data_IF_934906073563
#
_entry.id   IF_934906073563
#
_cell.length_a   1.000
_cell.length_b   1.000
_cell.length_c   1.000
_cell.angle_alpha   90.00
_cell.angle_beta   90.00
_cell.angle_gamma   90.00
#
_symmetry.space_group_name_H-M   'P 1'
#
loop_
_entity.id
_entity.type
_entity.pdbx_description
1 polymer ?
#
# COMPACT_ATOMS: atom_id res chain seq x y z
N UNK A 1 -28.21 -6.72 39.44
CA UNK A 1 -28.46 -6.22 37.89
C UNK A 1 -28.12 -5.26 37.81
N UNK A 2 -28.13 -4.11 38.74
CA UNK A 2 -27.40 -2.39 38.44
C UNK A 2 -26.21 -2.48 37.68
N UNK A 3 -25.47 -3.44 38.08
CA UNK A 3 -23.74 -3.62 37.16
C UNK A 3 -24.00 -3.96 36.41
N UNK A 4 -24.36 -5.14 35.60
CA UNK A 4 -24.72 -5.67 34.22
C UNK A 4 -24.95 -4.55 33.10
N UNK A 5 -25.50 -3.83 33.71
CA UNK A 5 -26.43 -2.52 32.34
C UNK A 5 -24.72 -2.01 32.44
N UNK A 6 -24.40 -1.32 33.20
CA UNK A 6 -23.35 -0.20 33.09
C UNK A 6 -22.02 -0.65 32.38
N UNK A 7 -21.58 -2.07 32.65
CA UNK A 7 -20.80 -3.05 31.57
C UNK A 7 -21.14 -3.35 30.39
N UNK A 8 -22.35 -3.84 29.66
CA UNK A 8 -22.77 -3.82 28.68
C UNK A 8 -22.80 -2.63 27.90
N UNK A 9 -22.73 -1.42 28.63
CA UNK A 9 -23.17 -0.13 27.68
C UNK A 9 -21.65 0.00 27.41
N UNK A 10 -20.69 -0.31 28.30
CA UNK A 10 -19.30 -0.44 28.26
C UNK A 10 -18.77 -1.22 27.00
N UNK A 11 -18.96 -2.45 26.85
CA UNK A 11 -18.95 -3.09 25.52
C UNK A 11 -19.29 -2.93 24.11
N UNK A 12 -20.92 -2.42 24.43
CA UNK A 12 -20.80 -1.64 23.04
C UNK A 12 -20.64 -1.22 22.41
N UNK A 13 -20.14 0.12 23.56
CA UNK A 13 -18.94 1.63 23.79
C UNK A 13 -17.72 1.20 23.12
N UNK A 14 -17.10 0.43 23.19
CA UNK A 14 -15.49 -0.33 23.09
C UNK A 14 -15.95 -0.70 21.67
N UNK A 15 -16.91 -1.83 21.29
CA UNK A 15 -16.98 -2.79 20.07
C UNK A 15 -17.43 -1.89 19.00
N UNK A 16 -18.38 -0.93 19.00
CA UNK A 16 -19.24 -0.50 18.30
C UNK A 16 -19.22 1.02 18.14
N UNK A 17 -19.36 1.51 19.38
CA UNK A 17 -19.67 3.11 19.79
C UNK A 17 -18.34 4.06 19.21
N UNK A 18 -17.13 3.23 19.25
CA UNK A 18 -15.66 3.94 19.05
C UNK A 18 -15.48 3.91 17.80
N UNK A 19 -15.75 2.54 17.29
CA UNK A 19 -15.56 2.73 15.95
C UNK A 19 -16.19 3.60 15.15
N UNK A 20 -17.64 3.42 15.20
CA UNK A 20 -18.63 4.76 14.49
C UNK A 20 -18.23 5.94 14.52
N UNK A 21 -17.53 6.94 16.21
CA UNK A 21 -16.99 7.70 15.99
C UNK A 21 -15.73 8.44 15.61
N UNK A 22 -14.98 7.36 15.06
CA UNK A 22 -14.21 7.09 14.25
C UNK A 22 -14.20 7.46 13.06
N UNK A 23 -15.02 6.29 12.11
CA UNK A 23 -15.90 6.77 11.16
C UNK A 23 -16.08 7.90 10.64
N UNK A 24 -17.14 8.82 11.88
CA UNK A 24 -17.59 9.96 11.55
C UNK A 24 -16.74 11.36 11.67
N UNK A 25 -15.52 10.97 12.53
CA UNK A 25 -14.43 11.76 12.81
C UNK A 25 -13.70 12.08 11.30
N UNK A 26 -13.53 10.90 11.30
CA UNK A 26 -12.55 10.52 9.83
C UNK A 26 -13.13 11.12 8.62
N UNK A 27 -14.79 11.38 8.56
CA UNK A 27 -15.23 11.42 7.40
C UNK A 27 -15.30 13.49 7.63
N UNK A 28 -15.72 13.86 8.72
CA UNK A 28 -15.43 15.30 8.96
C UNK A 28 -14.06 16.01 9.33
N UNK A 29 -13.26 15.41 9.77
CA UNK A 29 -11.69 15.77 9.39
C UNK A 29 -10.78 15.56 8.56
N UNK A 30 -11.16 14.48 7.51
CA UNK A 30 -10.77 14.32 6.46
C UNK A 30 -12.00 14.92 5.16
N UNK A 31 -12.81 15.18 5.02
CA UNK A 31 -13.58 16.05 4.14
C UNK A 31 -12.69 17.26 4.66
N UNK A 32 -12.65 18.09 5.95
CA UNK A 32 -11.83 19.14 5.77
C UNK A 32 -10.16 19.51 4.92
N UNK A 33 -9.65 18.14 5.66
CA UNK A 33 -8.36 18.16 4.57
C UNK A 33 -8.44 18.30 3.08
N UNK A 34 -9.61 17.23 2.31
CA UNK A 34 -9.93 17.34 1.05
C UNK A 34 -10.33 18.76 0.82
N UNK A 35 -10.59 19.56 1.10
CA UNK A 35 -11.08 21.30 0.96
C UNK A 35 -9.90 21.66 0.79
N UNK A 36 -9.22 21.62 2.16
CA UNK A 36 -7.80 22.24 1.97
C UNK A 36 -7.06 21.87 0.58
N UNK A 37 -6.84 21.07 0.89
CA UNK A 37 -5.98 20.48 -0.34
C UNK A 37 -6.19 20.70 -1.75
N UNK A 38 -7.71 20.73 -2.29
CA UNK A 38 -8.62 21.22 -3.42
C UNK A 38 -8.03 22.62 -3.56
N UNK A 39 -8.11 23.79 -2.23
CA UNK A 39 -7.85 25.12 -2.14
C UNK A 39 -6.00 25.27 -2.68
N UNK A 40 -5.53 24.09 -2.11
CA UNK A 40 -4.11 24.31 -2.23
C UNK A 40 -3.41 23.99 -3.58
N UNK A 41 -4.22 22.98 -4.66
CA UNK A 41 -4.14 22.92 -5.75
C UNK A 41 -4.20 23.50 -6.81
N UNK A 42 -4.66 24.87 -6.26
CA UNK A 42 -4.82 25.76 -7.12
C UNK A 42 -3.58 27.15 -7.03
N UNK A 43 -2.74 26.39 -6.30
CA UNK A 43 -1.97 27.47 -6.06
C UNK A 43 -0.53 27.22 -6.20
N UNK A 44 0.11 27.45 -7.46
CA UNK A 44 1.77 27.36 -7.54
C UNK A 44 2.92 26.59 -7.31
N UNK A 45 2.89 26.79 -5.60
CA UNK A 45 3.56 27.06 -4.89
C UNK A 45 3.99 25.88 -3.84
N UNK A 46 2.67 24.69 -4.17
CA UNK A 46 2.53 24.40 -2.46
C UNK A 46 2.66 22.58 -3.29
N UNK A 47 3.51 21.86 -3.55
CA UNK A 47 3.72 20.42 -3.64
C UNK A 47 4.67 19.92 -2.70
N UNK A 48 4.89 20.73 -1.35
CA UNK A 48 6.17 20.26 -0.54
C UNK A 48 5.07 20.14 1.26
N UNK A 49 3.58 20.38 1.03
CA UNK A 49 2.87 19.99 2.45
C UNK A 49 2.32 18.76 2.08
N UNK A 50 1.85 18.00 1.39
CA UNK A 50 1.65 16.81 1.66
C UNK A 50 1.40 16.13 2.70
N UNK A 51 2.80 15.86 2.82
CA UNK A 51 3.68 15.14 4.09
C UNK A 51 3.63 15.91 5.38
N UNK A 52 3.20 17.09 5.19
CA UNK A 52 3.68 17.97 6.15
C UNK A 52 2.31 17.61 7.18
N UNK A 53 1.02 17.29 6.65
CA UNK A 53 -0.38 17.47 7.32
C UNK A 53 -0.77 16.31 7.50
N UNK A 54 -0.58 14.94 7.40
CA UNK A 54 -1.05 13.58 7.69
C UNK A 54 -1.12 13.59 9.33
N UNK A 55 0.20 14.17 9.84
CA UNK A 55 0.73 14.50 11.16
C UNK A 55 -0.91 15.22 12.09
N UNK A 56 -0.44 16.07 11.92
CA UNK A 56 -1.97 17.23 12.41
C UNK A 56 -2.54 16.64 12.70
N UNK A 57 -3.18 16.09 11.06
CA UNK A 57 -5.06 15.42 10.48
C UNK A 57 -5.25 14.07 11.69
N UNK A 58 -3.68 13.49 11.95
CA UNK A 58 -4.30 12.60 12.78
C UNK A 58 -4.11 12.24 14.81
N UNK A 59 -3.32 13.56 14.50
CA UNK A 59 -3.46 14.27 16.32
C UNK A 59 -4.57 15.35 16.41
N UNK A 60 -5.62 15.81 15.40
CA UNK A 60 -6.88 15.90 15.72
C UNK A 60 -7.72 15.09 15.79
N UNK A 61 -7.86 14.21 14.93
CA UNK A 61 -8.94 12.89 15.19
C UNK A 61 -8.89 12.36 16.61
N UNK A 62 -6.95 11.77 17.11
CA UNK A 62 -7.04 11.63 18.05
C UNK A 62 -7.59 12.38 19.46
N UNK A 63 -7.42 13.59 19.26
CA UNK A 63 -7.81 14.77 20.33
C UNK A 63 -9.21 14.84 20.42
N UNK A 64 -10.08 14.81 19.43
CA UNK A 64 -11.52 14.30 19.16
C UNK A 64 -12.12 13.22 19.60
N UNK A 65 -11.48 12.20 19.78
CA UNK A 65 -11.84 11.15 20.36
C UNK A 65 -11.71 10.89 21.93
N UNK A 66 -10.57 11.21 21.96
CA UNK A 66 -10.07 11.54 23.49
C UNK A 66 -10.73 12.62 24.32
N UNK A 67 -11.48 13.53 23.66
CA UNK A 67 -12.70 14.15 23.91
C UNK A 67 -14.10 13.99 24.08
N UNK A 68 -14.96 13.35 23.40
CA UNK A 68 -15.48 12.47 23.56
C UNK A 68 -15.37 11.41 24.58
N UNK A 69 -14.64 10.47 24.74
CA UNK A 69 -13.97 9.41 26.33
C UNK A 69 -13.94 10.60 27.12
N UNK A 70 -13.89 11.92 27.48
CA UNK A 70 -13.84 12.44 28.13
C UNK A 70 -15.20 13.05 28.95
N UNK A 71 -16.02 13.21 27.81
CA UNK A 71 -17.42 13.30 27.88
C UNK A 71 -18.41 12.55 28.63
N UNK A 72 -17.81 11.12 27.88
CA UNK A 72 -19.09 10.01 28.40
C UNK A 72 -18.79 9.56 29.69
N UNK A 73 -16.98 9.84 29.84
CA UNK A 73 -16.47 9.36 31.39
C UNK A 73 -17.35 10.51 32.44
N UNK A 74 -17.33 11.54 31.90
CA UNK A 74 -18.29 12.90 33.01
C UNK A 74 -19.71 12.36 33.00
N UNK A 75 -20.16 11.74 31.96
CA UNK A 75 -21.82 11.59 32.07
C UNK A 75 -21.59 10.02 32.74
N UNK A 76 -21.30 9.62 33.03
CA UNK A 76 -21.06 8.39 34.07
C UNK A 76 -20.20 7.96 34.64
N UNK A 77 -19.53 8.98 35.85
CA UNK A 77 -18.88 9.18 36.66
C UNK A 77 -19.20 8.52 38.00
N UNK A 78 -20.52 8.25 38.01
CA UNK A 78 -21.30 7.82 39.66
C UNK A 78 -21.35 6.20 39.54
N UNK A 79 -20.50 5.53 38.84
CA UNK A 79 -21.09 4.28 38.61
C UNK A 79 -20.32 3.15 39.46
N UNK A 80 -20.43 2.05 39.74
CA UNK A 80 -20.32 0.74 40.03
C UNK A 80 -19.03 0.07 39.92
N UNK A 81 -17.64 -0.65 39.55
CA UNK A 81 -17.08 -1.04 39.31
C UNK A 81 -15.64 -0.41 38.02
N UNK A 82 -15.90 1.17 38.43
CA UNK A 82 -15.26 1.68 36.81
C UNK A 82 -13.40 0.53 36.42
N UNK A 83 -13.11 0.08 37.23
CA UNK A 83 -11.66 -0.67 36.79
C UNK A 83 -12.22 -1.56 35.57
N UNK A 84 -13.36 -2.44 35.48
CA UNK A 84 -13.74 -3.66 34.76
C UNK A 84 -14.74 -2.90 33.43
N UNK A 85 -15.14 -1.31 33.49
CA UNK A 85 -15.36 -1.23 32.54
C UNK A 85 -13.84 -0.25 31.59
N UNK A 86 -12.61 0.11 32.40
CA UNK A 86 -11.36 0.50 31.41
C UNK A 86 -11.06 -0.70 30.84
N UNK A 87 -11.02 -2.29 31.42
CA UNK A 87 -10.35 -3.36 30.96
C UNK A 87 -11.46 -3.39 29.92
N UNK A 88 -12.89 -3.44 29.41
CA UNK A 88 -13.51 -3.00 28.35
C UNK A 88 -13.32 -2.53 27.36
N UNK A 89 -13.21 -1.38 27.86
CA UNK A 89 -12.87 -0.62 26.54
C UNK A 89 -11.09 -0.72 25.84
N UNK A 90 -10.56 -0.88 26.95
CA UNK A 90 -8.71 -0.98 26.21
C UNK A 90 -8.91 -3.02 25.89
N UNK A 91 -9.94 -4.36 25.59
CA UNK A 91 -10.14 -4.88 25.00
C UNK A 91 -9.94 -4.63 23.37
N UNK A 92 -10.54 -4.22 22.89
CA UNK A 92 -10.65 -4.18 21.04
C UNK A 92 -9.29 -3.53 20.22
N UNK A 93 -8.41 -2.82 21.13
CA UNK A 93 -7.22 -2.54 21.17
C UNK A 93 -6.67 -3.67 21.03
N UNK A 94 -6.51 -4.37 22.18
CA UNK A 94 -6.07 -5.15 22.15
C UNK A 94 -5.59 -6.88 20.92
N UNK A 95 -7.15 -6.96 21.28
CA UNK A 95 -7.91 -7.80 19.87
C UNK A 95 -7.37 -7.60 18.57
N UNK A 96 -6.95 -6.19 18.11
CA UNK A 96 -6.72 -5.72 17.03
C UNK A 96 -5.36 -5.90 16.98
N UNK A 97 -3.97 -5.32 17.83
CA UNK A 97 -2.97 -5.69 17.58
C UNK A 97 -2.62 -6.73 17.83
N UNK A 98 -3.28 -7.89 18.99
CA UNK A 98 -3.04 -9.35 18.69
C UNK A 98 -3.26 -10.13 17.06
N UNK A 99 -4.29 -9.55 16.75
CA UNK A 99 -4.40 -10.07 15.79
C UNK A 99 -3.93 -9.83 14.46
N UNK A 100 -3.27 -8.37 14.19
CA UNK A 100 -2.35 -8.38 13.32
C UNK A 100 -0.95 -8.98 14.07
N UNK A 101 -0.78 -8.81 15.35
CA UNK A 101 0.57 -9.93 15.19
C UNK A 101 0.73 -11.16 14.43
N UNK A 102 -0.35 -11.71 14.84
CA UNK A 102 -0.97 -13.12 14.38
C UNK A 102 -0.56 -13.60 13.04
N UNK A 103 -1.37 -12.28 12.46
CA UNK A 103 -1.70 -12.25 10.86
C UNK A 103 -0.42 -12.03 10.41
N UNK A 104 0.49 -11.34 10.46
CA UNK A 104 1.94 -10.94 9.87
C UNK A 104 2.91 -12.32 10.30
N UNK A 105 2.70 -12.97 11.11
CA UNK A 105 3.03 -14.07 11.11
C UNK A 105 2.80 -14.91 9.76
N UNK A 106 1.68 -15.08 10.46
CA UNK A 106 1.20 -16.54 8.85
C UNK A 106 1.37 -15.92 7.56
N UNK A 107 1.08 -14.07 7.59
CA UNK A 107 1.08 -13.87 6.21
C UNK A 107 3.03 -13.96 5.73
N UNK A 108 4.08 -13.92 6.68
CA UNK A 108 5.30 -14.02 6.63
C UNK A 108 5.36 -12.15 5.90
N UNK A 109 4.82 -11.83 6.83
CA UNK A 109 5.15 -10.42 6.69
C UNK A 109 4.97 -9.81 5.35
N UNK A 110 3.48 -10.22 4.64
CA UNK A 110 3.06 -10.06 3.16
C UNK A 110 2.01 -9.53 3.79
N UNK A 111 2.26 -7.85 3.99
CA UNK A 111 0.42 -7.16 3.94
C UNK A 111 -0.66 -7.20 3.28
N UNK A 112 -0.50 -7.40 1.93
CA UNK A 112 -1.02 -7.65 0.98
C UNK A 112 -1.84 -8.93 1.49
N UNK A 113 -1.53 -9.86 1.55
CA UNK A 113 -2.07 -10.97 1.67
C UNK A 113 -3.10 -11.00 3.32
N UNK A 114 -3.06 -10.25 4.08
CA UNK A 114 -3.93 -9.97 5.20
C UNK A 114 -5.13 -9.64 4.85
N UNK A 115 -5.06 -8.14 4.01
CA UNK A 115 -6.28 -8.34 3.97
C UNK A 115 -7.81 -8.77 3.11
N UNK A 116 -7.15 -9.96 2.99
CA UNK A 116 -8.09 -11.12 2.24
C UNK A 116 -8.37 -11.97 3.29
N UNK A 117 -7.92 -12.27 4.68
CA UNK A 117 -8.15 -13.13 5.51
C UNK A 117 -9.35 -12.32 6.50
N UNK A 118 -10.68 -13.21 6.53
CA UNK A 118 -11.87 -12.65 7.12
C UNK A 118 -12.06 -12.09 8.66
N UNK A 119 -11.01 -11.69 9.77
CA UNK A 119 -10.58 -11.26 11.09
C UNK A 119 -10.29 -10.34 10.60
N UNK A 120 -9.00 -9.74 9.12
CA UNK A 120 -8.66 -8.84 9.03
C UNK A 120 -10.22 -7.85 8.31
N UNK A 121 -10.93 -8.33 7.62
CA UNK A 121 -12.25 -7.59 6.68
C UNK A 121 -12.83 -7.60 8.04
N UNK A 122 -13.27 -8.19 9.01
CA UNK A 122 -14.08 -7.55 10.06
C UNK A 122 -13.52 -6.56 11.00
N UNK A 123 -12.66 -6.22 10.73
CA UNK A 123 -11.89 -4.78 11.52
C UNK A 123 -11.85 -4.15 10.76
N UNK A 124 -11.71 -4.41 9.24
CA UNK A 124 -11.94 -3.28 8.12
C UNK A 124 -13.28 -2.67 8.64
N UNK A 125 -14.01 -3.66 8.46
CA UNK A 125 -15.52 -3.08 8.36
C UNK A 125 -15.83 -2.06 9.74
N UNK A 126 -15.66 -2.76 10.94
CA UNK A 126 -16.17 -1.41 11.82
C UNK A 126 -15.07 0.02 11.68
N UNK A 127 -13.98 -0.32 10.81
CA UNK A 127 -13.29 1.31 11.24
C UNK A 127 -13.04 1.79 9.14
N UNK A 128 -14.58 1.25 8.53
CA UNK A 128 -14.65 1.00 7.04
C UNK A 128 -14.21 2.58 6.51
N UNK A 129 -14.82 3.85 6.87
CA UNK A 129 -14.14 4.85 6.01
C UNK A 129 -12.23 5.06 6.07
N UNK A 130 -11.73 5.35 7.24
CA UNK A 130 -10.61 5.03 7.15
C UNK A 130 -9.61 4.31 7.01
N UNK A 131 -10.42 2.74 6.74
CA UNK A 131 -9.81 1.68 5.91
C UNK A 131 -9.90 2.01 4.43
N UNK A 132 -11.04 2.40 3.62
CA UNK A 132 -10.79 3.07 2.22
C UNK A 132 -9.86 3.67 2.09
N UNK A 133 -9.99 4.94 2.64
CA UNK A 133 -8.78 6.20 2.87
C UNK A 133 -7.57 5.67 2.78
N UNK A 134 -7.00 4.47 3.72
CA UNK A 134 -5.91 4.41 3.78
C UNK A 134 -5.82 3.20 2.42
N UNK A 135 -6.48 2.84 1.92
CA UNK A 135 -6.59 1.64 1.03
C UNK A 135 -6.07 2.69 -0.40
N UNK A 136 -6.68 3.77 -0.63
CA UNK A 136 -6.40 4.52 -1.99
C UNK A 136 -4.37 5.05 -1.38
N UNK A 137 -4.63 5.93 -0.15
CA UNK A 137 -3.48 6.40 -0.07
C UNK A 137 -2.08 5.43 0.04
N UNK A 138 -2.18 4.33 0.03
CA UNK A 138 -1.24 3.17 0.05
C UNK A 138 -0.88 3.11 1.41
N UNK A 139 -1.13 3.42 2.48
CA UNK A 139 -0.63 3.96 3.77
C UNK A 139 -1.58 2.67 4.72
N UNK A 140 -0.78 1.59 4.63
CA UNK A 140 -1.84 0.27 4.74
C UNK A 140 -1.15 0.18 5.92
N UNK A 141 -0.66 0.91 7.26
CA UNK A 141 -0.50 0.73 8.57
C UNK A 141 -1.65 1.38 9.15
N UNK A 142 -2.04 2.09 8.37
CA UNK A 142 -3.67 2.96 9.17
C UNK A 142 -4.41 1.99 9.50
N UNK A 143 -4.49 0.49 8.78
CA UNK A 143 -5.39 -0.31 9.33
C UNK A 143 -5.31 -0.98 10.94
N UNK A 144 -4.34 -0.80 11.09
CA UNK A 144 -3.55 -0.93 12.54
C UNK A 144 -3.32 -0.31 13.86
N UNK A 145 -3.00 1.08 13.26
CA UNK A 145 -3.07 2.57 14.09
C UNK A 145 -4.03 2.96 14.40
N UNK A 146 -4.98 3.30 13.62
CA UNK A 146 -6.06 3.87 13.75
C UNK A 146 -6.84 3.09 14.68
N UNK A 147 -7.40 1.87 14.63
CA UNK A 147 -8.28 1.31 15.24
C UNK A 147 -7.65 1.01 16.75
N UNK A 148 -6.03 0.62 16.97
CA UNK A 148 -5.60 1.07 18.24
C UNK A 148 -5.42 2.20 18.71
N UNK A 149 -5.08 3.19 17.97
CA UNK A 149 -4.90 4.39 18.70
C UNK A 149 -6.14 5.31 19.09
N UNK A 150 -7.09 5.20 18.18
CA UNK A 150 -8.88 5.12 18.71
C UNK A 150 -9.36 4.95 20.38
N UNK A 151 -8.91 3.84 20.18
CA UNK A 151 -9.31 3.02 21.02
C UNK A 151 -9.17 3.31 22.68
N UNK A 152 -7.29 3.45 22.23
CA UNK A 152 -6.46 3.81 23.31
C UNK A 152 -6.98 5.42 24.05
N UNK A 153 -6.73 6.34 22.69
CA UNK A 153 -7.48 7.83 22.51
C UNK A 153 -9.09 7.49 23.83
N UNK A 154 -9.95 6.81 23.27
CA UNK A 154 -11.18 7.08 23.80
C UNK A 154 -10.76 6.82 25.47
N UNK A 155 -10.35 5.33 25.45
CA UNK A 155 -10.04 4.87 26.74
C UNK A 155 -9.12 5.85 27.96
N UNK A 156 -8.22 6.45 27.62
CA UNK A 156 -7.53 7.46 28.11
C UNK A 156 -8.20 8.82 28.69
N UNK A 157 -9.17 9.44 27.48
CA UNK A 157 -10.29 10.28 27.89
C UNK A 157 -11.31 9.77 28.74
N UNK A 158 -11.69 8.76 28.46
CA UNK A 158 -12.83 7.91 29.80
C UNK A 158 -12.36 8.23 30.99
N UNK A 159 -11.29 7.44 31.25
CA UNK A 159 -10.70 6.91 32.68
C UNK A 159 -10.29 8.11 33.14
N UNK A 160 -9.48 9.65 32.34
CA UNK A 160 -9.05 10.76 32.80
C UNK A 160 -8.20 10.96 34.02
N UNK A 161 -8.10 11.80 35.12
CA UNK A 161 -7.45 11.76 36.17
C UNK A 161 -7.42 10.26 37.07
N UNK A 162 -8.38 8.96 36.76
CA UNK A 162 -8.29 8.28 37.39
C UNK A 162 -7.29 6.99 37.22
N UNK A 163 -6.42 7.15 35.95
CA UNK A 163 -5.33 6.59 35.51
C UNK A 163 -4.09 6.50 36.56
N UNK A 164 -4.21 7.52 37.03
CA UNK A 164 -2.67 8.06 38.20
C UNK A 164 -3.49 7.36 39.60
N UNK A 165 -4.10 6.63 39.57
CA UNK A 165 -4.64 6.39 40.84
C UNK A 165 -4.45 5.00 41.48
N UNK A 166 -3.57 4.58 42.42
CA UNK A 166 -3.45 2.86 42.59
C UNK A 166 -4.15 2.90 43.45
N UNK A 167 -5.35 1.30 43.09
CA UNK A 167 -5.96 1.08 43.68
C UNK A 167 -5.72 -0.51 43.83
N UNK A 168 -6.45 -1.47 45.10
CA UNK A 168 -6.14 -2.68 45.06
C UNK A 168 -7.80 -3.71 44.34
N UNK A 169 -7.83 -4.72 44.11
CA UNK A 169 -8.57 -5.61 43.54
C UNK A 169 -8.57 -6.15 41.77
N UNK A 170 -9.25 -7.12 42.05
CA UNK A 170 -9.05 -8.08 40.88
C UNK A 170 -9.40 -7.39 39.52
N UNK A 171 -10.46 -6.26 39.14
CA UNK A 171 -10.09 -5.39 38.17
C UNK A 171 -9.18 -4.61 37.73
N UNK A 172 -8.70 -4.06 39.03
CA UNK A 172 -7.43 -3.29 39.11
C UNK A 172 -6.47 -4.09 37.77
N UNK A 173 -6.00 -5.64 38.55
CA UNK A 173 -5.19 -6.15 37.99
C UNK A 173 -5.55 -6.84 36.64
N UNK A 174 -6.70 -7.10 36.84
CA UNK A 174 -6.63 -6.96 35.05
C UNK A 174 -6.80 -5.89 34.26
N UNK A 175 -7.05 -4.93 34.49
CA UNK A 175 -6.51 -3.60 33.61
C UNK A 175 -5.18 -3.11 33.46
N UNK A 176 -4.46 -3.56 34.57
CA UNK A 176 -2.81 -3.12 34.51
C UNK A 176 -2.02 -4.49 33.79
N UNK A 177 -2.96 -6.25 33.94
CA UNK A 177 -2.36 -6.92 32.72
C UNK A 177 -2.76 -7.03 31.14
N UNK A 178 -3.74 -6.09 31.24
CA UNK A 178 -4.17 -6.06 29.79
C UNK A 178 -3.36 -4.66 29.00
N UNK A 179 -2.88 -3.68 30.05
CA UNK A 179 -1.70 -2.49 29.92
C UNK A 179 -0.97 -3.44 29.57
N UNK A 180 0.22 -4.27 30.23
CA UNK A 180 1.00 -4.73 29.71
C UNK A 180 1.10 -5.71 28.69
N UNK A 181 -0.14 -6.30 28.54
CA UNK A 181 -0.04 -6.94 26.98
C UNK A 181 -0.27 -6.11 25.99
N UNK A 182 -0.82 -4.84 25.64
CA UNK A 182 -0.90 -3.89 25.16
C UNK A 182 0.67 -3.58 24.48
N UNK A 183 0.95 -3.04 25.27
CA UNK A 183 2.80 -2.86 25.55
C UNK A 183 3.71 -4.03 24.82
N UNK A 184 3.00 -5.29 25.27
CA UNK A 184 3.89 -6.35 24.49
C UNK A 184 3.39 -6.69 23.13
N UNK A 185 2.33 -6.34 22.82
CA UNK A 185 2.11 -6.79 21.55
C UNK A 185 1.76 -5.34 20.81
N UNK A 186 2.07 -4.47 21.15
CA UNK A 186 2.69 -3.03 20.74
C UNK A 186 4.21 -3.12 20.01
N UNK A 187 5.00 -3.63 20.87
CA UNK A 187 6.39 -3.80 20.93
C UNK A 187 6.37 -4.63 20.38
N UNK A 188 6.29 -5.81 19.93
CA UNK A 188 5.61 -6.90 18.67
C UNK A 188 5.79 -6.62 17.30
N UNK A 189 4.41 -5.64 17.09
CA UNK A 189 3.96 -4.56 15.69
C UNK A 189 5.10 -3.65 15.77
N UNK A 190 6.18 -2.84 16.58
CA UNK A 190 6.95 -2.27 15.97
C UNK A 190 7.96 -3.27 15.85
N UNK A 191 8.19 -4.20 16.66
CA UNK A 191 9.49 -5.25 15.74
C UNK A 191 9.13 -5.78 14.46
N UNK A 192 8.01 -6.66 13.98
CA UNK A 192 7.23 -6.59 12.72
C UNK A 192 7.23 -5.54 11.66
N UNK A 193 7.02 -4.36 12.04
CA UNK A 193 7.24 -3.45 11.35
C UNK A 193 8.77 -2.86 10.47
N UNK A 194 9.63 -2.75 11.23
CA UNK A 194 11.20 -3.17 11.42
C UNK A 194 11.54 -4.91 10.59
N UNK A 195 10.86 -5.44 11.04
CA UNK A 195 11.38 -6.86 9.87
C UNK A 195 10.79 -6.48 8.29
N UNK A 196 9.56 -5.82 8.57
CA UNK A 196 8.99 -5.68 7.30
C UNK A 196 9.62 -4.23 6.45
N UNK A 197 9.93 -3.34 6.78
CA UNK A 197 10.75 -2.56 6.26
C UNK A 197 12.24 -2.69 5.51
N UNK A 198 12.92 -3.54 6.26
CA UNK A 198 13.53 -4.58 5.84
C UNK A 198 13.23 -5.80 4.54
N UNK A 199 12.51 -6.27 4.69
CA UNK A 199 12.16 -7.31 3.96
C UNK A 199 11.19 -6.58 2.40
N UNK A 200 10.94 -5.40 2.94
CA UNK A 200 10.38 -4.62 1.61
C UNK A 200 10.67 -3.64 1.77
N UNK A 201 12.29 -3.11 1.25
CA UNK A 201 12.49 -1.33 1.70
C UNK A 201 11.62 -1.04 0.69
N UNK A 202 11.44 0.16 1.35
CA UNK A 202 10.62 1.19 0.09
C UNK A 202 11.90 1.92 -0.65
N UNK A 203 11.81 2.09 -2.19
CA UNK A 203 12.75 2.67 -2.47
C UNK A 203 12.87 4.34 -2.65
N UNK A 204 14.04 4.74 -2.09
CA UNK A 204 13.95 5.95 -1.41
C UNK A 204 13.73 7.31 -2.37
N UNK A 205 14.43 6.58 -3.99
CA UNK A 205 13.93 7.25 -5.04
C UNK A 205 13.30 6.54 -5.86
N UNK A 206 11.58 6.51 -6.54
CA UNK A 206 11.14 6.24 -7.78
C UNK A 206 11.60 6.78 -9.02
N UNK A 207 12.11 6.40 -9.97
CA UNK A 207 11.68 6.93 -11.43
C UNK A 207 10.46 5.76 -12.19
N UNK A 208 9.51 6.59 -11.89
CA UNK A 208 8.51 5.73 -12.23
C UNK A 208 8.33 6.03 -13.86
N UNK A 209 8.07 5.41 -14.70
CA UNK A 209 7.64 5.01 -16.15
C UNK A 209 6.27 5.48 -16.14
N UNK A 210 5.73 6.84 -16.09
CA UNK A 210 4.24 7.01 -16.58
C UNK A 210 3.73 7.04 -17.30
N UNK A 211 2.69 6.48 -17.68
CA UNK A 211 2.07 6.01 -18.99
C UNK A 211 1.50 7.57 -19.38
N UNK A 212 1.02 8.15 -18.48
CA UNK A 212 0.72 9.70 -18.99
C UNK A 212 1.81 10.95 -19.94
N UNK A 213 2.90 10.71 -19.18
CA UNK A 213 4.19 11.37 -20.03
C UNK A 213 4.05 10.90 -21.45
N UNK A 214 3.70 9.68 -21.93
CA UNK A 214 3.43 8.67 -23.56
C UNK A 214 2.31 8.76 -24.35
N UNK A 215 1.49 9.93 -23.84
CA UNK A 215 0.27 10.50 -24.62
C UNK A 215 0.26 11.35 -25.15
N UNK A 216 0.11 11.92 -26.50
CA UNK A 216 0.44 12.68 -27.49
C UNK A 216 -0.71 13.97 -27.00
N UNK A 217 -1.48 13.99 -26.43
CA UNK A 217 -1.70 15.26 -25.86
C UNK A 217 -1.39 15.70 -24.47
N UNK A 218 -0.78 15.34 -23.80
CA UNK A 218 0.27 15.57 -22.43
C UNK A 218 1.15 16.57 -23.14
N UNK A 219 1.48 17.68 -22.88
CA UNK A 219 2.44 19.01 -22.99
C UNK A 219 3.68 18.08 -22.88
N UNK A 220 4.52 18.20 -23.08
CA UNK A 220 6.14 17.99 -22.50
C UNK A 220 5.96 16.62 -22.75
N UNK A 221 5.07 15.71 -23.53
CA UNK A 221 5.26 14.57 -23.54
C UNK A 221 6.88 13.91 -24.21
N UNK A 222 6.67 12.78 -23.79
CA UNK A 222 8.02 11.79 -24.14
C UNK A 222 8.27 11.11 -24.97
N UNK A 223 7.34 11.32 -25.90
CA UNK A 223 7.65 10.75 -27.15
C UNK A 223 8.54 10.72 -28.20
N UNK A 224 8.50 10.09 -28.84
CA UNK A 224 10.22 9.77 -29.50
C UNK A 224 9.92 10.10 -30.88
N UNK A 225 10.02 11.26 -31.46
CA UNK A 225 9.53 11.22 -33.21
C UNK A 225 10.98 10.92 -34.12
N UNK A 226 9.82 10.50 -35.70
CA UNK A 226 10.44 9.25 -36.14
C UNK A 226 11.43 10.19 -36.89
N UNK A 227 12.38 10.01 -37.30
CA UNK A 227 13.52 10.98 -37.96
C UNK A 227 13.58 11.24 -39.19
N UNK A 228 12.58 10.25 -39.92
CA UNK A 228 12.09 10.19 -41.42
C UNK A 228 10.95 10.18 -41.43
N UNK A 229 9.98 10.27 -42.39
CA UNK A 229 8.65 10.14 -42.86
C UNK A 229 8.49 8.38 -43.26
N UNK A 230 7.54 7.94 -42.31
CA UNK A 230 7.28 6.58 -42.46
C UNK A 230 6.66 6.16 -43.32
N UNK A 231 7.39 4.94 -44.01
CA UNK A 231 7.16 4.11 -45.14
C UNK A 231 5.36 3.40 -44.99
N UNK A 232 4.98 3.59 -43.34
CA UNK A 232 3.98 2.98 -43.48
C UNK A 232 2.62 3.83 -42.04
N UNK A 233 1.82 3.97 -42.80
CA UNK A 233 0.97 4.88 -41.91
C UNK A 233 -0.24 4.28 -42.07
N UNK A 234 -1.21 3.99 -40.62
CA UNK A 234 -2.32 3.64 -40.40
C UNK A 234 -3.25 4.80 -40.24
N UNK A 235 -4.05 4.76 -41.58
CA UNK A 235 -5.19 5.79 -41.12
C UNK A 235 -6.69 4.81 -40.86
N UNK A 236 -6.55 3.74 -41.15
CA UNK A 236 -7.95 3.26 -40.91
C UNK A 236 -7.51 1.53 -39.90
N UNK A 237 -8.52 0.42 -39.33
CA UNK A 237 -7.89 -0.48 -38.93
C UNK A 237 -6.81 -0.29 -37.67
N UNK A 238 -6.80 0.36 -36.95
CA UNK A 238 -6.12 0.64 -36.29
C UNK A 238 -6.20 -0.45 -35.17
N UNK A 239 -4.47 -1.12 -35.18
CA UNK A 239 -4.82 -2.45 -33.87
C UNK A 239 -4.78 -1.74 -32.59
N UNK A 240 -5.23 -2.41 -31.22
CA UNK A 240 -4.80 -2.28 -29.93
C UNK A 240 -3.73 -2.94 -29.59
N UNK A 241 -2.99 -1.89 -28.94
CA UNK A 241 -2.11 -1.99 -28.55
C UNK A 241 -1.63 -2.08 -27.03
N UNK A 242 -1.45 -3.55 -26.53
CA UNK A 242 -0.61 -3.08 -24.91
C UNK A 242 0.88 -3.72 -25.01
N UNK A 243 1.42 -3.59 -23.74
CA UNK A 243 2.89 -4.13 -23.42
C UNK A 243 3.43 -4.08 -22.36
N UNK A 244 5.01 -4.28 -22.31
CA UNK A 244 5.73 -4.23 -20.84
C UNK A 244 6.13 -2.71 -20.91
N UNK A 245 5.87 -2.80 -19.62
CA UNK A 245 6.09 -1.09 -19.09
C UNK A 245 7.51 -0.83 -19.49
N UNK A 246 8.46 -1.75 -19.54
CA UNK A 246 9.68 -1.38 -19.73
C UNK A 246 9.98 -0.99 -21.51
N UNK A 247 9.26 -1.53 -21.88
CA UNK A 247 8.82 -1.18 -23.60
C UNK A 247 7.80 0.24 -23.53
N UNK A 248 7.07 0.58 -22.78
CA UNK A 248 6.63 1.86 -23.62
C UNK A 248 7.04 2.93 -23.93
N UNK A 249 7.59 3.35 -23.77
CA UNK A 249 8.83 4.44 -24.53
C UNK A 249 9.02 4.06 -26.01
N UNK A 250 9.26 3.07 -26.38
CA UNK A 250 9.15 2.45 -27.79
C UNK A 250 8.41 2.33 -29.00
N UNK A 251 6.95 1.40 -27.99
CA UNK A 251 5.30 1.22 -28.74
C UNK A 251 4.90 2.55 -28.46
N UNK A 252 4.59 3.09 -27.50
CA UNK A 252 4.25 4.40 -27.57
C UNK A 252 4.59 5.55 -28.85
N UNK A 253 5.65 5.42 -28.92
CA UNK A 253 6.44 6.46 -29.79
C UNK A 253 5.68 5.98 -31.10
N UNK A 254 5.93 4.59 -30.90
CA UNK A 254 5.94 3.84 -32.72
C UNK A 254 4.52 3.76 -32.84
N UNK A 255 3.47 3.76 -31.96
CA UNK A 255 2.03 3.96 -31.67
C UNK A 255 1.51 5.45 -32.50
N UNK A 256 1.81 6.15 -31.92
CA UNK A 256 1.64 7.82 -32.32
C UNK A 256 2.43 8.30 -33.35
N UNK A 257 3.72 7.87 -34.12
CA UNK A 257 3.96 7.82 -35.26
C UNK A 257 3.45 7.61 -36.29
N UNK A 258 2.73 6.47 -36.44
CA UNK A 258 2.70 5.40 -37.67
C UNK A 258 1.19 5.45 -37.15
N UNK A 259 0.44 6.24 -36.47
CA UNK A 259 -1.27 6.36 -37.13
C UNK A 259 -1.34 7.55 -37.06
N UNK A 260 -2.71 7.32 -37.49
CA UNK A 260 -3.74 9.17 -37.95
C UNK A 260 -5.16 8.58 -37.70
N UNK A 261 -5.57 9.44 -36.36
CA UNK A 261 -6.45 9.52 -36.19
C UNK A 261 -7.49 10.51 -36.80
N UNK A 262 -8.82 10.33 -36.89
CA UNK A 262 -9.57 11.12 -37.25
C UNK A 262 -9.94 11.77 -36.02
N UNK A 263 -10.41 13.61 -36.31
CA UNK A 263 -10.89 14.21 -34.91
C UNK A 263 -11.64 13.60 -33.92
N UNK A 264 -12.64 12.55 -34.18
CA UNK A 264 -13.67 12.62 -32.84
C UNK A 264 -12.98 10.65 -32.71
N UNK A 265 -11.76 10.10 -32.55
CA UNK A 265 -11.46 9.11 -31.93
C UNK A 265 -10.12 9.26 -31.22
N UNK A 266 -10.29 8.68 -30.06
CA UNK A 266 -9.47 8.83 -28.96
C UNK A 266 -8.50 7.91 -29.12
N UNK A 267 -7.62 8.36 -29.50
CA UNK A 267 -6.09 7.15 -29.79
C UNK A 267 -5.94 6.40 -28.67
N UNK A 268 -5.88 6.88 -27.87
CA UNK A 268 -5.78 6.70 -26.22
C UNK A 268 -6.93 5.02 -25.50
N UNK A 269 -7.48 5.19 -26.61
CA UNK A 269 -8.67 3.61 -26.82
C UNK A 269 -8.15 2.56 -27.30
N UNK A 270 -7.01 2.43 -28.06
CA UNK A 270 -5.80 1.63 -28.62
C UNK A 270 -4.85 1.82 -28.53
N UNK A 271 -4.16 2.03 -27.30
CA UNK A 271 -3.10 2.04 -26.98
C UNK A 271 -3.52 1.87 -24.92
N UNK A 272 -2.64 0.70 -24.83
CA UNK A 272 -2.62 0.27 -23.45
C UNK A 272 -0.92 0.02 -22.52
N UNK A 273 -0.87 0.31 -20.91
CA UNK A 273 0.19 -0.13 -20.71
C UNK A 273 0.15 -1.06 -19.70
N UNK A 274 -0.47 -2.05 -19.23
CA UNK A 274 -0.86 -3.27 -18.49
C UNK A 274 0.50 -4.13 -17.81
N UNK A 275 1.28 -3.85 -18.60
CA UNK A 275 2.52 -4.55 -17.87
C UNK A 275 2.66 -6.36 -18.79
N UNK A 276 3.95 -6.88 -18.94
CA UNK A 276 3.75 -8.34 -19.43
C UNK A 276 3.00 -8.88 -19.35
N UNK A 277 2.62 -9.35 -18.38
CA UNK A 277 1.39 -10.59 -17.57
C UNK A 277 0.38 -10.01 -18.05
N UNK A 278 -0.40 -8.55 -17.44
CA UNK A 278 -1.77 -8.52 -18.26
C UNK A 278 -1.62 -8.20 -20.40
N UNK A 279 -0.27 -8.01 -20.66
CA UNK A 279 -0.63 -7.56 -22.15
C UNK A 279 -0.76 -9.22 -22.51
N UNK A 280 -0.34 -10.44 -22.25
CA UNK A 280 -0.32 -11.79 -22.69
C UNK A 280 -2.43 -12.08 -22.50
N UNK A 281 -2.36 -11.67 -21.23
CA UNK A 281 -3.85 -12.22 -20.96
C UNK A 281 -4.70 -11.47 -21.97
N UNK A 282 -4.51 -10.07 -22.55
CA UNK A 282 -5.47 -9.63 -23.48
C UNK A 282 -5.33 -9.87 -25.04
N UNK A 283 -4.33 -10.18 -25.82
CA UNK A 283 -4.04 -10.58 -26.41
C UNK A 283 -4.37 -12.25 -26.41
N UNK A 284 -4.29 -12.70 -25.63
CA UNK A 284 -4.79 -13.63 -25.57
C UNK A 284 -6.50 -14.12 -25.56
N UNK A 285 -7.68 -13.17 -24.86
CA UNK A 285 -8.45 -12.54 -24.55
C UNK A 285 -9.31 -11.74 -26.09
N UNK A 286 -8.51 -11.77 -27.31
CA UNK A 286 -8.58 -11.03 -28.04
C UNK A 286 -9.21 -9.26 -27.90
N UNK A 287 -8.45 -8.90 -26.53
CA UNK A 287 -8.91 -7.30 -26.05
C UNK A 287 -7.22 -6.74 -26.81
N UNK A 288 -6.41 -6.92 -26.90
CA UNK A 288 -5.24 -6.61 -27.69
C UNK A 288 -4.89 -7.29 -29.02
N UNK A 289 -4.63 -7.05 -30.04
CA UNK A 289 -4.61 -7.03 -31.32
C UNK A 289 -2.79 -7.41 -31.30
N UNK A 290 -1.94 -6.60 -30.85
CA UNK A 290 -0.18 -6.19 -30.96
C UNK A 290 -0.10 -6.43 -29.44
N UNK A 291 1.27 -7.19 -29.04
CA UNK A 291 1.52 -6.79 -27.70
C UNK A 291 3.16 -6.08 -27.63
N UNK A 292 3.66 -5.48 -26.96
CA UNK A 292 5.09 -5.26 -26.95
C UNK A 292 5.84 -5.97 -25.46
N UNK A 293 6.03 -6.84 -25.79
CA UNK A 293 6.62 -7.75 -24.61
C UNK A 293 8.28 -8.24 -25.03
N UNK A 294 8.70 -8.41 -23.88
CA UNK A 294 10.01 -9.55 -23.66
C UNK A 294 9.79 -10.96 -24.32
N UNK A 295 10.35 -12.04 -24.42
CA UNK A 295 10.36 -13.08 -24.84
C UNK A 295 9.12 -13.78 -23.59
N UNK A 296 8.25 -14.80 -24.49
CA UNK A 296 7.21 -15.46 -23.03
C UNK A 296 8.20 -16.44 -22.20
N UNK A 297 7.72 -16.39 -20.79
CA UNK A 297 8.02 -17.25 -20.13
C UNK A 297 7.44 -18.31 -20.13
N UNK A 298 7.72 -19.73 -19.78
CA UNK A 298 7.21 -21.05 -19.98
C UNK A 298 5.68 -20.96 -19.53
N UNK A 299 5.41 -20.48 -18.40
CA UNK A 299 4.20 -20.54 -18.23
C UNK A 299 3.22 -19.44 -19.10
N UNK A 300 3.43 -18.56 -19.88
CA UNK A 300 2.85 -18.01 -20.88
C UNK A 300 2.85 -18.71 -21.97
N UNK A 301 3.97 -19.03 -22.48
CA UNK A 301 3.76 -20.79 -23.51
C UNK A 301 2.57 -21.58 -23.56
N UNK A 302 2.30 -22.19 -21.95
CA UNK A 302 1.54 -22.70 -21.72
C UNK A 302 0.04 -22.28 -21.69
N UNK A 303 0.03 -20.98 -21.09
CA UNK A 303 -1.30 -20.54 -21.18
C UNK A 303 -1.68 -20.20 -23.17
N UNK A 304 -1.16 -19.67 -23.63
CA UNK A 304 -1.34 -19.41 -24.93
C UNK A 304 -1.65 -20.92 -25.86
N UNK A 305 -1.17 -21.98 -25.53
CA UNK A 305 -1.66 -23.85 -25.82
C UNK A 305 -2.62 -23.63 -25.26
N UNK A 306 -2.49 -23.40 -23.79
CA UNK A 306 -4.77 -23.76 -23.23
C UNK A 306 -5.42 -23.17 -23.87
N UNK A 307 -5.48 -21.38 -24.17
CA UNK A 307 -5.81 -20.93 -24.58
C UNK A 307 -6.56 -21.39 -26.53
N UNK A 308 -5.73 -22.09 -26.77
CA UNK A 308 -5.87 -22.45 -28.44
C UNK A 308 -5.85 -21.42 -29.23
N UNK A 309 -5.47 -20.10 -28.81
CA UNK A 309 -4.92 -18.69 -29.54
C UNK A 309 -3.30 -19.21 -30.25
N UNK A 310 -3.25 -18.95 -31.64
CA UNK A 310 -1.81 -18.82 -31.81
C UNK A 310 -1.31 -17.92 -32.44
N UNK A 311 0.17 -17.34 -31.49
CA UNK A 311 0.57 -16.52 -31.23
C UNK A 311 1.88 -16.50 -32.40
N UNK A 312 2.01 -15.01 -32.86
CA UNK A 312 3.17 -14.82 -33.63
C UNK A 312 4.30 -14.19 -32.88
N UNK A 313 5.04 -14.63 -32.93
CA UNK A 313 6.76 -14.31 -32.36
C UNK A 313 7.16 -13.19 -33.21
N UNK A 314 7.31 -11.98 -33.71
CA UNK A 314 8.11 -11.67 -34.37
C UNK A 314 9.58 -10.83 -33.52
N UNK A 315 10.49 -10.89 -33.54
CA UNK A 315 11.71 -10.31 -32.97
C UNK A 315 12.43 -8.83 -33.52
N UNK A 316 12.00 -7.91 -32.89
CA UNK A 316 12.36 -6.80 -33.59
C UNK A 316 13.76 -5.79 -32.96
N UNK A 317 13.28 -5.98 -31.73
CA UNK A 317 14.66 -5.26 -30.84
C UNK A 317 15.22 -6.39 -30.30
N UNK A 318 16.78 -6.11 -29.36
CA UNK A 318 17.54 -6.61 -28.08
C UNK A 318 17.48 -5.35 -27.27
N UNK A 319 17.22 -6.10 -25.80
CA UNK A 319 17.25 -5.16 -25.08
C UNK A 319 18.63 -5.55 -23.74
N UNK A 320 19.08 -4.49 -23.52
CA UNK A 320 20.20 -4.80 -22.13
C UNK A 320 19.54 -5.00 -20.97
N UNK A 321 19.96 -6.30 -20.54
CA UNK A 321 19.57 -6.28 -19.05
C UNK A 321 20.54 -5.71 -17.94
N UNK A 322 20.62 -4.67 -17.58
CA UNK A 322 21.30 -3.98 -16.55
C UNK A 322 20.99 -4.27 -15.01
N UNK A 323 21.95 -4.65 -14.92
CA UNK A 323 22.18 -4.94 -12.68
C UNK A 323 22.50 -3.62 -12.41
N UNK A 324 21.76 -3.17 -11.42
CA UNK A 324 22.04 -1.47 -10.59
C UNK A 324 22.38 -1.79 -9.36
N UNK A 325 23.52 -1.23 -8.93
CA UNK A 325 23.39 -0.80 -7.39
C UNK A 325 23.64 0.22 -6.64
N UNK A 326 23.26 0.37 -5.50
CA UNK A 326 23.45 1.81 -5.07
C UNK A 326 24.55 2.80 -5.48
N UNK A 327 24.17 4.11 -5.42
CA UNK A 327 25.34 4.68 -6.00
C UNK A 327 26.56 4.69 -4.85
N UNK A 328 26.53 4.42 -3.93
CA UNK A 328 27.78 4.68 -2.86
C UNK A 328 28.05 3.59 -2.82
N UNK A 329 27.66 2.09 -3.19
CA UNK A 329 28.47 1.00 -3.28
C UNK A 329 29.90 1.20 -4.38
N UNK A 330 31.30 1.07 -3.98
CA UNK A 330 32.34 1.19 -4.43
C UNK A 330 32.14 0.08 -5.53
N UNK A 331 31.30 -1.09 -5.54
CA UNK A 331 31.23 -2.19 -6.49
C UNK A 331 30.93 -2.04 -7.70
N UNK A 332 31.63 -1.39 -8.73
CA UNK A 332 31.52 -1.12 -10.21
C UNK A 332 31.32 -1.88 -11.31
N UNK A 333 31.66 -3.16 -10.85
CA UNK A 333 31.39 -4.17 -11.96
C UNK A 333 31.34 -5.69 -11.44
N UNK A 334 30.59 -6.00 -11.59
CA UNK A 334 30.34 -8.21 -11.40
C UNK A 334 29.88 -8.94 -12.42
N UNK A 335 30.74 -9.88 -12.47
CA UNK A 335 30.96 -11.35 -13.45
C UNK A 335 29.53 -12.11 -13.18
N UNK A 336 29.28 -12.44 -14.07
CA UNK A 336 28.12 -13.40 -14.58
C UNK A 336 27.86 -14.67 -13.42
N UNK A 337 29.08 -15.22 -12.87
CA UNK A 337 29.09 -16.02 -11.68
C UNK A 337 28.61 -15.22 -10.59
N UNK A 338 29.37 -14.33 -10.18
CA UNK A 338 29.18 -13.37 -8.96
C UNK A 338 27.98 -12.82 -9.06
N UNK A 339 26.83 -12.44 -10.26
CA UNK A 339 25.45 -12.44 -10.32
C UNK A 339 24.82 -13.05 -9.87
N UNK A 340 25.05 -14.52 -10.78
CA UNK A 340 24.44 -16.00 -10.37
C UNK A 340 24.25 -16.21 -8.83
N UNK A 341 25.81 -16.23 -8.04
CA UNK A 341 25.95 -16.54 -6.59
C UNK A 341 25.04 -15.18 -5.89
N UNK A 342 25.43 -13.91 -6.30
CA UNK A 342 24.20 -13.26 -5.34
C UNK A 342 22.66 -13.20 -5.46
N UNK A 343 21.79 -13.50 -6.48
CA UNK A 343 20.96 -14.18 -6.64
C UNK A 343 20.14 -15.47 -5.96
N UNK A 344 20.94 -16.00 -6.10
CA UNK A 344 21.15 -17.89 -5.71
C UNK A 344 20.95 -17.93 -4.35
N UNK A 345 21.47 -16.78 -3.61
CA UNK A 345 21.84 -16.38 -1.85
C UNK A 345 23.24 -17.56 -1.35
N UNK A 346 24.05 -17.64 -2.85
CA UNK A 346 25.76 -18.17 -2.22
C UNK A 346 26.42 -17.16 -1.74
N UNK A 347 26.20 -15.81 -2.27
CA UNK A 347 27.21 -14.26 -1.98
C UNK A 347 25.63 -13.66 -1.18
N UNK A 348 26.29 -13.27 -0.43
CA UNK A 348 25.60 -12.61 1.14
C UNK A 348 25.87 -11.19 0.81
N UNK A 349 27.12 -10.90 1.23
CA UNK A 349 27.95 -9.76 1.48
C UNK A 349 28.79 -8.93 0.27
N UNK A 350 29.06 -7.83 0.25
CA UNK A 350 29.65 -6.89 -0.57
C UNK A 350 31.13 -7.54 -1.26
N UNK A 351 31.47 -7.61 0.43
CA UNK A 351 33.44 -7.75 0.64
C UNK A 351 33.29 -9.61 -0.25
N UNK A 352 32.59 -10.09 -0.46
CA UNK A 352 32.82 -11.08 -1.31
C UNK A 352 33.06 -10.88 -2.34
N UNK A 353 32.95 -10.02 -3.14
CA UNK A 353 33.13 -8.91 -4.31
C UNK A 353 33.75 -7.88 -4.39
N UNK A 354 34.19 -7.57 -3.28
CA UNK A 354 35.61 -6.52 -3.11
C UNK A 354 34.41 -5.26 -2.91
N UNK A 355 33.69 -5.05 -2.12
CA UNK A 355 32.95 -4.11 -1.71
C UNK A 355 33.39 -3.91 -0.36
N UNK A 356 32.39 -3.37 0.89
CA UNK A 356 32.00 -3.20 1.93
C UNK A 356 31.90 -4.30 3.31
N UNK A 357 31.89 -4.51 4.02
CA UNK A 357 31.80 -5.60 4.88
C UNK A 357 29.92 -5.32 5.30
N UNK A 358 28.90 -5.32 3.99
CA UNK A 358 27.98 -4.93 4.40
C UNK A 358 27.04 -6.15 3.44
N UNK A 359 25.85 -7.04 4.16
CA UNK A 359 24.64 -7.50 3.22
C UNK A 359 24.46 -7.09 2.45
N UNK A 360 24.20 -7.79 1.07
CA UNK A 360 23.88 -8.21 -0.21
C UNK A 360 22.27 -7.87 0.04
N UNK A 361 21.28 -6.97 -0.54
CA UNK A 361 19.91 -6.94 -0.91
C UNK A 361 19.56 -7.31 -2.15
N UNK A 362 19.26 -8.37 -2.93
CA UNK A 362 19.09 -8.63 -3.90
C UNK A 362 17.27 -8.44 -4.41
N UNK A 363 16.86 -7.78 -5.00
CA UNK A 363 15.78 -7.17 -5.60
C UNK A 363 15.16 -8.29 -6.96
N UNK A 364 13.82 -8.90 -6.73
CA UNK A 364 13.24 -9.24 -8.02
C UNK A 364 11.93 -8.69 -7.91
N UNK A 365 11.58 -8.80 -9.43
CA UNK A 365 10.31 -8.66 -9.96
C UNK A 365 9.23 -9.87 -9.36
N UNK A 366 7.73 -9.95 -9.19
CA UNK A 366 7.44 -11.10 -9.79
C UNK A 366 7.45 -12.09 -10.53
N UNK A 367 7.21 -13.70 -10.55
CA UNK A 367 7.39 -14.23 -11.67
C UNK A 367 6.75 -13.98 -12.88
N UNK A 368 7.33 -14.42 -13.81
CA UNK A 368 6.56 -13.59 -14.94
C UNK A 368 6.14 -12.50 -15.64
N UNK A 369 7.08 -11.46 -14.59
CA UNK A 369 7.63 -10.22 -14.58
C UNK A 369 8.51 -10.17 -16.45
N UNK A 370 8.33 -9.70 -17.75
CA UNK A 370 9.11 -9.27 -18.67
C UNK A 370 10.64 -9.21 -17.91
N UNK A 371 10.83 -8.21 -16.86
CA UNK A 371 12.90 -8.08 -16.30
C UNK A 371 12.26 -7.92 -15.17
#
# INVERSE_FOLDING_TARGET
>A
MKNAKWLFLSIIMAFIGVPLLVNIITIIVGGMWACISVLENSIPVAQSIEKATIIPVALLGAGLIFLCGRIWGKGNASEVNPEWRDCCLLMPALVVLMGWVILMFLTDLNIRAIGRKPIAQVVQTLWLVPSVISFFNGWVWAVLLIPVGSQLCFALGYGGARWGVLRGGAGYSCRNLLVICLLFFGSCAVYQSHLYAVKYPAPESSEYLYFRDYQAHTWGNKLTGLRDEPTLLLTQNWPRLDGATAGLPLYASAFYALTRFPDDICPEDYLENQGTIEAYQNILNGNADLIFVAQPSTAQKQLAEASGVKLVYTPFAREAFVFIVNQNNPVSSLSDVQIRGIFSGRITHWNEVGGEAIDIKPWQRPENSGS
#
